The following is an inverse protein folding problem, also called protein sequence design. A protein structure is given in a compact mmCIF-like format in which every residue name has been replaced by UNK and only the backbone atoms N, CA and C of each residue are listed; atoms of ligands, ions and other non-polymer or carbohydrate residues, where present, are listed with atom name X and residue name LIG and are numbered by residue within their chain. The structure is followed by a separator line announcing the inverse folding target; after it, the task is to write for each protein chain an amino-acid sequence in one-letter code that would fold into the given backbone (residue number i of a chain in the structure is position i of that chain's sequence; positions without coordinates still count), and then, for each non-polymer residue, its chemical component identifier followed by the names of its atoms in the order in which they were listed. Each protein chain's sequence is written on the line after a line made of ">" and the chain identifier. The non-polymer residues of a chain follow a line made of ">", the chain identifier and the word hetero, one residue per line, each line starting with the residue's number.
data_IF_612392865241
#
_entry.id   IF_612392865241
#
_cell.length_a   1.000
_cell.length_b   1.000
_cell.length_c   1.000
_cell.angle_alpha   90.00
_cell.angle_beta   90.00
_cell.angle_gamma   90.00
#
_symmetry.space_group_name_H-M   'P 1'
#
loop_
_entity.id
_entity.type
_entity.pdbx_description
1 polymer ?
#
# COMPACT_ATOMS: atom_id res chain seq x y z
N UNK A 1 103.99 -109.62 34.04
CA UNK A 1 102.46 -108.74 34.15
C UNK A 1 103.08 -107.61 34.77
N UNK A 2 102.19 -106.01 34.41
CA UNK A 2 102.18 -104.90 35.57
C UNK A 2 101.60 -105.58 36.89
N UNK A 3 102.01 -105.09 37.49
CA UNK A 3 101.76 -104.88 39.35
C UNK A 3 100.30 -104.26 38.90
N UNK A 4 99.18 -105.12 39.66
CA UNK A 4 97.74 -105.08 39.50
C UNK A 4 97.16 -103.31 39.71
N UNK A 5 98.12 -102.44 40.38
CA UNK A 5 97.46 -101.72 41.29
C UNK A 5 97.58 -100.31 40.36
N UNK A 6 98.44 -101.01 39.06
CA UNK A 6 98.82 -100.02 38.23
C UNK A 6 97.84 -99.90 37.05
N UNK A 7 96.78 -101.19 37.02
CA UNK A 7 95.64 -101.08 36.53
C UNK A 7 94.18 -100.78 36.59
N UNK A 8 94.22 -100.78 38.05
CA UNK A 8 93.20 -100.21 39.34
C UNK A 8 93.25 -98.70 39.05
N UNK A 9 94.50 -98.04 39.71
CA UNK A 9 94.49 -96.40 40.07
C UNK A 9 93.92 -95.62 38.75
N UNK A 10 94.04 -96.16 37.60
CA UNK A 10 93.77 -95.61 36.60
C UNK A 10 91.94 -95.02 36.74
N UNK A 11 91.31 -96.58 36.54
CA UNK A 11 90.20 -96.77 36.46
C UNK A 11 89.19 -95.80 37.90
N UNK A 12 89.69 -96.02 38.98
CA UNK A 12 89.37 -95.32 40.41
C UNK A 12 89.35 -93.94 39.76
N UNK A 13 90.62 -93.37 39.36
CA UNK A 13 90.62 -91.82 38.71
C UNK A 13 89.20 -91.43 37.91
N UNK A 14 88.70 -92.26 36.78
CA UNK A 14 87.40 -92.09 36.08
C UNK A 14 86.76 -92.41 36.36
N UNK A 15 86.27 -93.48 37.66
CA UNK A 15 85.08 -93.42 38.23
C UNK A 15 85.12 -91.94 39.50
N UNK A 16 86.25 -91.56 39.82
CA UNK A 16 85.94 -90.43 40.81
C UNK A 16 85.45 -89.36 39.36
N UNK A 17 86.16 -89.09 38.67
CA UNK A 17 86.04 -88.14 37.77
C UNK A 17 84.11 -88.68 36.68
N UNK A 18 83.75 -89.34 36.86
CA UNK A 18 82.70 -90.16 36.64
C UNK A 18 81.40 -89.55 37.30
N UNK A 19 81.99 -89.68 39.16
CA UNK A 19 81.03 -89.26 40.10
C UNK A 19 80.80 -87.54 40.22
N UNK A 20 82.15 -86.85 39.80
CA UNK A 20 82.07 -85.52 40.05
C UNK A 20 81.49 -84.87 38.60
N UNK A 21 81.44 -85.49 37.51
CA UNK A 21 80.71 -85.27 36.47
C UNK A 21 78.81 -85.39 36.73
N UNK A 22 78.36 -86.66 37.36
CA UNK A 22 77.07 -86.87 37.78
C UNK A 22 76.68 -85.85 38.71
N UNK A 23 77.56 -85.41 39.80
CA UNK A 23 77.46 -84.40 40.48
C UNK A 23 77.05 -83.40 40.32
N UNK A 24 78.11 -82.44 39.20
CA UNK A 24 77.57 -81.27 38.49
C UNK A 24 76.36 -81.85 37.27
N UNK A 25 76.07 -82.88 36.83
CA UNK A 25 74.75 -82.85 36.37
C UNK A 25 73.44 -82.82 36.86
N UNK A 26 73.93 -83.55 38.25
CA UNK A 26 72.48 -83.43 39.63
C UNK A 26 72.23 -81.49 39.69
N UNK A 27 73.45 -80.76 39.63
CA UNK A 27 73.20 -79.30 39.82
C UNK A 27 72.86 -78.74 39.01
N UNK A 28 73.43 -78.62 37.60
CA UNK A 28 73.01 -78.11 36.15
C UNK A 28 71.47 -78.41 36.25
N UNK A 29 70.96 -80.42 36.22
CA UNK A 29 69.66 -80.00 36.40
C UNK A 29 68.45 -79.38 37.08
N UNK A 30 69.01 -79.54 38.34
CA UNK A 30 68.31 -78.62 39.66
C UNK A 30 68.86 -77.00 38.69
N UNK A 31 69.34 -76.58 38.15
CA UNK A 31 69.61 -74.84 37.62
C UNK A 31 68.54 -74.89 36.71
N UNK A 32 68.39 -75.96 35.68
CA UNK A 32 67.44 -75.87 34.34
C UNK A 32 65.58 -76.20 35.34
N UNK A 33 65.80 -76.40 36.51
CA UNK A 33 64.43 -76.56 36.96
C UNK A 33 63.93 -75.78 37.50
N UNK A 34 64.65 -74.84 38.01
CA UNK A 34 64.88 -73.46 38.56
C UNK A 34 64.52 -72.60 37.53
N UNK A 35 65.36 -72.52 36.30
CA UNK A 35 65.11 -71.31 35.29
C UNK A 35 63.64 -71.71 34.47
N UNK A 36 63.47 -72.75 34.58
CA UNK A 36 61.92 -73.25 34.00
C UNK A 36 61.00 -72.88 34.82
N UNK A 37 60.54 -73.14 35.97
CA UNK A 37 59.48 -73.16 36.86
C UNK A 37 59.94 -70.82 36.83
N UNK A 38 60.74 -70.36 36.80
CA UNK A 38 61.09 -68.53 36.75
C UNK A 38 60.25 -68.60 35.25
N UNK A 39 60.74 -69.39 34.42
CA UNK A 39 60.18 -69.01 33.01
C UNK A 39 58.41 -68.98 33.08
N UNK A 40 58.45 -70.31 33.70
CA UNK A 40 56.64 -70.60 33.76
C UNK A 40 56.03 -68.94 34.46
N UNK A 41 56.51 -69.05 35.73
CA UNK A 41 55.59 -67.77 36.62
C UNK A 41 55.71 -66.48 35.61
N UNK A 42 56.82 -66.08 34.99
CA UNK A 42 57.37 -64.99 33.79
C UNK A 42 55.66 -65.04 32.84
N UNK A 43 55.72 -66.24 32.15
CA UNK A 43 54.81 -66.33 31.12
C UNK A 43 53.50 -65.68 31.56
N UNK A 44 53.28 -66.38 33.03
CA UNK A 44 51.68 -66.41 33.33
C UNK A 44 51.41 -65.19 34.13
N UNK A 45 52.74 -64.33 34.54
CA UNK A 45 52.50 -62.95 34.57
C UNK A 45 51.93 -61.96 33.17
N UNK A 46 53.03 -62.68 32.28
CA UNK A 46 52.93 -61.82 30.39
C UNK A 46 51.07 -62.14 30.25
N UNK A 47 50.91 -63.54 30.48
CA UNK A 47 49.86 -63.76 30.12
C UNK A 47 48.38 -63.04 31.16
N UNK A 48 48.55 -62.79 31.92
CA UNK A 48 47.84 -61.85 32.58
C UNK A 48 47.72 -60.32 32.62
N UNK A 49 49.16 -59.64 31.92
CA UNK A 49 49.05 -58.46 31.15
C UNK A 49 48.69 -58.40 30.45
N UNK A 50 48.91 -59.06 29.23
CA UNK A 50 48.41 -59.17 27.68
C UNK A 50 46.08 -59.54 27.82
N UNK A 51 45.90 -60.15 28.88
CA UNK A 51 44.97 -60.09 29.08
C UNK A 51 43.88 -58.80 29.71
N UNK A 52 44.69 -57.89 30.79
CA UNK A 52 44.44 -57.28 30.85
C UNK A 52 44.57 -55.72 30.11
N UNK A 53 45.46 -56.36 29.01
CA UNK A 53 45.49 -54.95 28.35
C UNK A 53 44.61 -55.33 26.82
N UNK A 54 43.85 -56.32 26.43
CA UNK A 54 42.81 -56.55 25.79
C UNK A 54 41.38 -56.17 26.56
N UNK A 55 41.27 -56.55 27.94
CA UNK A 55 40.45 -55.88 28.50
C UNK A 55 40.09 -54.33 28.16
N UNK A 56 41.08 -53.68 28.55
CA UNK A 56 40.73 -52.33 28.16
C UNK A 56 41.20 -51.73 26.84
N UNK A 57 42.05 -52.29 25.95
CA UNK A 57 41.50 -52.10 24.70
C UNK A 57 39.51 -51.97 23.63
N UNK A 58 39.43 -53.05 24.29
CA UNK A 58 37.33 -53.25 24.41
C UNK A 58 36.78 -51.98 25.03
N UNK A 59 36.97 -51.82 26.08
CA UNK A 59 36.92 -50.69 26.87
C UNK A 59 36.64 -49.60 26.39
N UNK A 60 38.27 -48.98 25.60
CA UNK A 60 38.51 -47.70 24.45
C UNK A 60 37.39 -48.27 23.40
N UNK A 61 37.26 -49.13 22.50
CA UNK A 61 36.62 -49.23 21.44
C UNK A 61 35.48 -49.18 21.65
N UNK A 62 34.61 -49.62 22.66
CA UNK A 62 33.49 -49.44 23.12
C UNK A 62 32.74 -47.52 23.61
N UNK A 63 33.90 -46.98 24.06
CA UNK A 63 34.14 -45.59 24.48
C UNK A 63 33.76 -44.86 23.43
N UNK A 64 35.10 -45.57 22.19
CA UNK A 64 34.97 -44.47 20.49
C UNK A 64 33.89 -44.32 20.02
N UNK A 65 33.07 -45.66 19.96
CA UNK A 65 31.93 -46.10 19.50
C UNK A 65 31.00 -44.96 19.95
N UNK A 66 31.09 -45.30 21.73
CA UNK A 66 29.96 -44.21 22.34
C UNK A 66 30.43 -42.85 21.72
N UNK A 67 31.59 -42.22 21.44
CA UNK A 67 31.93 -40.79 21.24
C UNK A 67 31.46 -40.30 19.85
N UNK A 68 31.64 -41.35 18.83
CA UNK A 68 31.15 -41.31 17.64
C UNK A 68 29.73 -41.17 17.06
N UNK A 69 29.17 -42.16 18.44
CA UNK A 69 27.37 -41.84 18.34
C UNK A 69 27.25 -40.52 18.98
N UNK A 70 27.82 -40.17 20.02
CA UNK A 70 27.28 -38.83 20.73
C UNK A 70 27.98 -37.54 19.24
N UNK A 71 28.65 -37.64 18.72
CA UNK A 71 28.75 -36.42 17.72
C UNK A 71 27.84 -36.45 17.07
N UNK A 72 27.25 -37.72 15.98
CA UNK A 72 26.59 -37.89 15.39
C UNK A 72 24.86 -36.66 16.37
N UNK A 73 24.83 -37.29 17.19
CA UNK A 73 23.50 -36.75 17.89
C UNK A 73 23.83 -35.37 18.55
N UNK A 74 24.86 -34.60 18.64
CA UNK A 74 25.34 -33.29 18.31
C UNK A 74 24.83 -32.51 16.72
N UNK A 75 25.17 -33.25 16.07
CA UNK A 75 24.94 -32.38 14.59
C UNK A 75 23.37 -32.59 14.44
N UNK A 76 23.01 -33.47 14.40
CA UNK A 76 21.22 -33.65 14.67
C UNK A 76 20.78 -33.18 15.38
N UNK A 77 21.11 -32.44 16.39
CA UNK A 77 20.32 -31.26 17.20
C UNK A 77 21.26 -29.83 16.98
N UNK A 78 22.31 -29.90 15.86
CA UNK A 78 22.44 -28.98 15.95
C UNK A 78 21.43 -28.18 14.36
N UNK A 79 21.93 -29.44 13.31
CA UNK A 79 20.41 -28.76 12.19
C UNK A 79 19.28 -28.67 12.48
N UNK A 80 18.48 -29.63 13.46
CA UNK A 80 17.50 -29.28 14.32
C UNK A 80 17.21 -28.17 14.89
N UNK A 81 18.07 -27.65 15.17
CA UNK A 81 17.82 -25.93 15.85
C UNK A 81 18.03 -25.54 14.85
N UNK A 82 18.94 -25.34 13.68
CA UNK A 82 18.70 -24.65 12.57
C UNK A 82 17.71 -24.29 11.43
N UNK A 83 16.80 -25.47 11.27
CA UNK A 83 15.39 -25.63 11.20
C UNK A 83 14.45 -25.13 11.66
N UNK A 84 14.70 -25.14 13.43
CA UNK A 84 13.78 -24.21 14.16
C UNK A 84 13.97 -23.33 13.43
N UNK A 85 15.15 -22.39 13.72
CA UNK A 85 15.48 -21.26 13.57
C UNK A 85 14.80 -20.65 12.19
N UNK A 86 15.22 -21.24 10.87
CA UNK A 86 14.27 -20.81 9.71
C UNK A 86 12.93 -20.71 9.93
N UNK A 87 12.30 -21.97 10.57
CA UNK A 87 10.61 -21.85 10.81
C UNK A 87 10.53 -20.54 11.65
N UNK A 88 10.85 -20.54 12.71
CA UNK A 88 10.55 -19.11 13.03
C UNK A 88 10.77 -17.76 13.29
N UNK A 89 11.72 -17.58 11.94
CA UNK A 89 11.94 -16.87 11.39
C UNK A 89 10.72 -16.20 10.19
N UNK A 90 10.55 -17.79 9.37
CA UNK A 90 9.45 -17.98 8.57
C UNK A 90 7.68 -17.06 9.24
N UNK A 91 7.34 -17.82 10.80
CA UNK A 91 6.43 -17.31 11.46
C UNK A 91 6.12 -15.97 11.66
N UNK A 92 7.74 -15.26 11.68
CA UNK A 92 7.43 -14.15 12.19
C UNK A 92 6.85 -12.84 11.17
N UNK A 93 7.69 -13.59 10.06
CA UNK A 93 6.87 -12.57 8.63
C UNK A 93 5.93 -12.76 8.68
N UNK A 94 5.17 -14.25 8.74
CA UNK A 94 3.89 -14.00 8.09
C UNK A 94 2.92 -13.32 9.22
N UNK A 95 3.00 -13.24 10.77
CA UNK A 95 2.95 -13.05 11.44
C UNK A 95 2.96 -11.36 11.27
N UNK A 96 4.11 -10.79 11.48
CA UNK A 96 4.23 -9.18 10.61
C UNK A 96 3.35 -8.68 9.63
N UNK A 97 3.07 -9.63 8.39
CA UNK A 97 2.46 -9.86 7.13
C UNK A 97 0.59 -9.70 7.35
N UNK A 98 0.26 -10.22 8.42
CA UNK A 98 -1.14 -10.21 8.99
C UNK A 98 -1.14 -9.49 9.73
N UNK A 99 0.01 -8.85 10.76
CA UNK A 99 -0.11 -7.73 11.64
C UNK A 99 -0.54 -6.49 10.71
N UNK A 100 0.19 -6.45 9.51
CA UNK A 100 0.12 -5.69 8.60
C UNK A 100 -1.07 -4.94 7.60
N UNK A 101 -1.64 -6.30 7.63
CA UNK A 101 -2.90 -6.68 6.56
C UNK A 101 -4.35 -5.73 7.87
N UNK A 102 -3.73 -6.23 8.97
CA UNK A 102 -5.05 -6.15 9.76
C UNK A 102 -5.00 -4.54 10.01
N UNK A 103 -4.02 -3.33 9.99
CA UNK A 103 -3.90 -2.22 10.20
C UNK A 103 -4.61 -1.63 8.47
N UNK A 104 -4.16 -2.28 7.88
CA UNK A 104 -4.54 -2.13 6.45
C UNK A 104 -6.20 -1.93 6.44
N UNK A 105 -7.02 -2.94 7.34
CA UNK A 105 -8.54 -3.55 7.67
C UNK A 105 -8.56 -2.22 8.17
N UNK A 106 -8.27 -1.96 9.30
CA UNK A 106 -8.75 -0.94 10.16
C UNK A 106 -8.80 0.28 9.46
N UNK A 107 -7.80 0.76 9.11
CA UNK A 107 -7.83 2.03 8.39
C UNK A 107 -8.62 2.14 7.29
N UNK A 108 -9.23 1.03 6.59
CA UNK A 108 -10.37 1.00 5.32
C UNK A 108 -11.69 1.20 6.08
N UNK A 109 -11.49 0.22 7.60
CA UNK A 109 -12.74 0.67 8.18
C UNK A 109 -13.38 1.70 8.81
N UNK A 110 -12.42 2.38 9.09
CA UNK A 110 -12.44 3.84 9.75
C UNK A 110 -12.90 5.21 8.05
N UNK A 111 -12.22 4.59 7.31
CA UNK A 111 -12.26 5.77 5.99
C UNK A 111 -14.03 5.01 5.40
N UNK A 112 -14.58 3.41 5.42
CA UNK A 112 -16.00 3.70 5.50
C UNK A 112 -16.77 4.26 6.63
N UNK A 113 -16.40 4.15 7.59
CA UNK A 113 -17.28 4.82 9.17
C UNK A 113 -17.48 6.33 8.43
N UNK A 114 -16.38 7.15 8.12
CA UNK A 114 -16.62 8.54 7.76
C UNK A 114 -17.46 8.75 6.40
N UNK A 115 -17.39 7.95 5.53
CA UNK A 115 -18.14 7.67 4.11
C UNK A 115 -19.64 7.49 4.44
N UNK A 116 -19.57 6.82 5.32
CA UNK A 116 -21.58 6.51 6.03
C UNK A 116 -21.96 7.64 6.78
N UNK A 117 -20.60 8.75 7.65
CA UNK A 117 -21.70 9.72 8.43
C UNK A 117 -22.15 10.42 7.21
N UNK A 118 -20.96 10.97 5.99
CA UNK A 118 -21.23 12.02 5.01
C UNK A 118 -22.67 11.61 4.50
N UNK A 119 -22.35 10.17 4.10
CA UNK A 119 -24.00 9.52 3.18
C UNK A 119 -25.11 10.00 4.10
N UNK A 120 -25.09 9.97 5.27
CA UNK A 120 -26.35 10.06 6.03
C UNK A 120 -26.59 12.09 6.59
N UNK A 121 -25.42 12.46 6.20
CA UNK A 121 -25.64 13.79 6.46
C UNK A 121 -26.22 14.63 5.21
N UNK A 122 -25.52 13.94 4.06
CA UNK A 122 -26.37 14.43 2.61
C UNK A 122 -27.46 13.97 2.60
N UNK A 123 -28.43 12.60 3.14
CA UNK A 123 -28.92 12.53 3.50
C UNK A 123 -30.04 13.17 4.01
N UNK A 124 -29.98 13.58 5.16
CA UNK A 124 -30.22 14.56 6.19
C UNK A 124 -30.70 16.06 5.63
N UNK A 125 -29.88 16.56 5.13
CA UNK A 125 -30.00 17.75 4.13
C UNK A 125 -30.39 17.82 2.89
N UNK A 126 -30.89 16.59 2.24
CA UNK A 126 -31.86 16.15 1.23
C UNK A 126 -33.00 16.32 1.40
N UNK A 127 -33.43 15.45 2.49
CA UNK A 127 -35.02 15.81 3.56
C UNK A 127 -34.98 17.45 3.58
N UNK A 128 -34.38 17.97 4.36
CA UNK A 128 -34.52 19.06 4.73
C UNK A 128 -34.86 19.83 3.55
N UNK A 129 -34.52 19.63 2.50
CA UNK A 129 -34.63 20.89 1.31
C UNK A 129 -35.85 20.08 0.60
N UNK A 130 -36.51 18.98 0.81
CA UNK A 130 -37.59 18.14 0.32
C UNK A 130 -38.79 19.02 1.29
N UNK A 131 -38.23 18.92 2.72
CA UNK A 131 -39.10 19.45 3.40
C UNK A 131 -39.75 21.30 3.00
N UNK A 132 -38.32 22.07 3.00
CA UNK A 132 -38.48 23.52 2.64
C UNK A 132 -39.12 23.74 0.67
N UNK A 133 -39.05 22.53 0.14
CA UNK A 133 -39.91 22.82 -0.92
C UNK A 133 -41.19 22.08 -1.31
N UNK A 134 -41.47 21.73 -0.22
CA UNK A 134 -43.19 21.42 -0.23
C UNK A 134 -43.96 22.43 1.14
N UNK A 135 -42.95 23.34 1.68
CA UNK A 135 -43.77 24.85 1.91
C UNK A 135 -43.73 25.96 0.94
N UNK A 136 -42.27 25.82 0.76
CA UNK A 136 -42.39 26.68 -1.14
C UNK A 136 -43.43 26.74 -1.78
N UNK A 137 -44.20 24.80 -2.40
CA UNK A 137 -45.06 24.88 -3.04
C UNK A 137 -46.03 25.25 -2.79
N UNK A 138 -46.43 24.55 -1.74
CA UNK A 138 -47.96 25.14 -0.73
C UNK A 138 -47.81 26.75 -0.66
N UNK A 139 -46.79 27.65 -0.40
CA UNK A 139 -46.75 29.11 -0.51
C UNK A 139 -46.81 29.78 -2.14
N UNK A 140 -46.16 29.19 -3.13
CA UNK A 140 -46.56 29.38 -4.71
C UNK A 140 -48.42 29.41 -5.11
N UNK A 141 -48.47 27.75 -4.06
CA UNK A 141 -49.68 27.80 -4.45
C UNK A 141 -50.89 28.74 -3.96
N UNK A 142 -50.62 29.10 -2.88
CA UNK A 142 -51.75 30.40 -2.02
C UNK A 142 -51.77 31.21 -2.71
N UNK A 143 -50.19 32.26 -2.99
CA UNK A 143 -49.84 33.19 -3.96
C UNK A 143 -50.46 32.67 -4.89
N UNK A 144 -50.82 31.95 -5.76
CA UNK A 144 -51.62 31.86 -6.93
C UNK A 144 -52.88 32.04 -7.00
N UNK A 145 -53.18 31.26 -6.19
CA UNK A 145 -55.08 31.37 -5.61
C UNK A 145 -55.21 32.68 -5.23
N UNK A 146 -54.58 33.46 -4.44
CA UNK A 146 -54.62 34.97 -4.10
C UNK A 146 -54.72 36.36 -5.39
N UNK A 147 -53.21 35.68 -6.07
CA UNK A 147 -53.49 36.48 -7.53
C UNK A 147 -54.19 36.60 -8.41
N UNK A 148 -55.15 34.82 -8.21
CA UNK A 148 -56.33 34.75 -9.53
C UNK A 148 -57.63 35.55 -8.30
N UNK A 149 -57.45 35.42 -6.93
CA UNK A 149 -59.04 36.44 -6.51
C UNK A 149 -58.26 37.82 -7.27
N UNK A 150 -57.18 38.42 -7.30
CA UNK A 150 -56.95 39.94 -7.15
C UNK A 150 -57.56 40.37 -8.84
N UNK A 151 -56.79 39.33 -9.92
CA UNK A 151 -57.08 39.56 -11.05
C UNK A 151 -58.78 39.86 -11.43
N UNK A 152 -59.63 38.41 -10.65
CA UNK A 152 -60.92 38.91 -10.87
C UNK A 152 -61.61 39.72 -9.97
N UNK A 153 -61.42 40.21 -8.95
CA UNK A 153 -61.83 41.47 -8.16
C UNK A 153 -61.49 42.59 -9.26
N UNK A 154 -60.04 42.94 -10.13
CA UNK A 154 -59.77 44.11 -10.77
C UNK A 154 -60.37 43.81 -12.21
N UNK A 155 -60.61 42.40 -12.63
CA UNK A 155 -61.23 42.26 -14.06
C UNK A 155 -63.03 42.60 -13.94
N UNK A 156 -63.66 42.81 -12.71
CA UNK A 156 -64.65 43.34 -12.40
C UNK A 156 -64.79 44.43 -12.36
N UNK A 157 -64.08 45.43 -11.97
CA UNK A 157 -63.93 46.80 -11.62
C UNK A 157 -64.09 47.62 -13.34
N UNK A 158 -63.26 46.78 -14.48
CA UNK A 158 -63.04 47.15 -15.89
C UNK A 158 -64.25 46.38 -16.56
N UNK A 159 -65.63 45.93 -16.22
CA UNK A 159 -66.70 45.90 -16.82
C UNK A 159 -67.33 46.93 -17.34
N UNK A 160 -68.39 46.78 -18.37
CA UNK A 160 -68.96 47.90 -18.85
C UNK A 160 -70.69 47.56 -17.61
N UNK A 161 -71.23 48.62 -18.56
CA UNK A 161 -72.84 48.48 -17.87
C UNK A 161 -73.50 47.25 -18.38
N UNK A 162 -73.23 46.00 -19.24
CA UNK A 162 -73.60 45.08 -19.35
C UNK A 162 -72.61 43.99 -18.91
N UNK A 163 -71.97 44.32 -17.89
CA UNK A 163 -71.47 42.96 -17.55
C UNK A 163 -70.21 42.50 -18.20
N UNK A 164 -69.77 42.93 -19.43
CA UNK A 164 -68.63 42.43 -20.38
C UNK A 164 -67.27 43.49 -20.06
N UNK A 165 -66.79 42.88 -19.96
CA UNK A 165 -65.40 43.90 -20.15
C UNK A 165 -64.59 44.17 -21.78
N UNK A 166 -64.21 45.40 -21.69
CA UNK A 166 -63.34 45.86 -22.38
C UNK A 166 -63.18 45.09 -23.56
N UNK A 167 -62.82 44.88 -25.03
CA UNK A 167 -62.05 44.17 -25.41
C UNK A 167 -60.45 45.27 -25.60
N UNK A 168 -59.62 44.05 -25.68
CA UNK A 168 -58.17 44.92 -25.69
C UNK A 168 -57.98 45.67 -26.78
N UNK A 169 -58.38 45.44 -27.87
CA UNK A 169 -58.35 45.89 -29.17
C UNK A 169 -59.52 47.66 -29.10
N UNK A 170 -60.25 47.13 -28.24
CA UNK A 170 -60.66 48.53 -28.42
C UNK A 170 -60.60 49.39 -27.12
N UNK A 171 -60.23 49.29 -26.18
CA UNK A 171 -59.00 49.97 -25.12
C UNK A 171 -57.92 50.73 -25.63
N UNK A 172 -57.04 49.77 -26.60
CA UNK A 172 -55.95 50.10 -26.82
C UNK A 172 -56.17 51.40 -28.24
N UNK A 173 -57.45 51.21 -28.83
CA UNK A 173 -57.84 52.32 -29.91
C UNK A 173 -58.55 53.55 -29.06
N UNK A 174 -59.54 53.07 -28.22
CA UNK A 174 -59.60 54.86 -27.66
C UNK A 174 -58.75 55.05 -26.64
N UNK A 175 -57.53 54.49 -25.39
CA UNK A 175 -56.00 55.05 -25.39
C UNK A 175 -55.72 56.02 -26.24
N UNK A 176 -55.66 55.44 -27.62
CA UNK A 176 -54.78 56.31 -28.69
C UNK A 176 -55.38 57.06 -28.81
N UNK A 177 -56.70 57.04 -29.04
CA UNK A 177 -57.88 58.35 -29.59
C UNK A 177 -57.90 59.03 -28.76
N UNK A 178 -58.07 59.06 -26.91
CA UNK A 178 -57.77 60.18 -25.97
C UNK A 178 -56.26 60.59 -26.20
N UNK A 179 -55.46 60.11 -26.50
CA UNK A 179 -53.86 60.12 -25.94
C UNK A 179 -53.73 61.69 -27.49
N UNK A 180 -54.70 61.47 -28.73
CA UNK A 180 -54.49 61.80 -29.73
C UNK A 180 -55.20 63.37 -29.07
N UNK A 181 -56.61 63.28 -28.64
CA UNK A 181 -57.48 64.36 -28.03
C UNK A 181 -56.88 65.41 -27.07
N UNK A 182 -55.92 65.03 -25.83
CA UNK A 182 -55.59 65.43 -24.94
C UNK A 182 -54.18 65.93 -25.85
N UNK A 183 -53.72 65.60 -26.97
CA UNK A 183 -52.59 66.63 -27.21
C UNK A 183 -52.47 67.31 -27.93
N UNK A 184 -53.97 67.26 -28.92
CA UNK A 184 -54.99 68.57 -30.03
C UNK A 184 -55.23 69.85 -28.75
N UNK A 185 -55.46 69.16 -28.00
CA UNK A 185 -56.17 70.18 -26.46
C UNK A 185 -55.31 70.97 -26.33
N UNK A 186 -53.49 70.93 -25.71
CA UNK A 186 -52.36 71.04 -25.11
C UNK A 186 -52.29 72.11 -26.42
N UNK A 187 -52.18 71.69 -27.53
CA UNK A 187 -51.74 72.22 -28.60
C UNK A 187 -52.53 73.47 -29.18
N UNK A 188 -54.06 73.60 -28.96
CA UNK A 188 -55.32 74.49 -29.13
C UNK A 188 -54.89 75.69 -27.57
N UNK A 189 -54.13 75.09 -26.49
CA UNK A 189 -54.08 75.75 -25.17
C UNK A 189 -52.93 76.81 -25.56
N UNK A 190 -51.54 76.30 -26.39
CA UNK A 190 -50.40 76.57 -26.63
C UNK A 190 -50.90 77.74 -27.71
N UNK A 191 -52.31 77.79 -28.52
CA UNK A 191 -52.43 79.03 -29.52
C UNK A 191 -53.05 79.85 -28.52
N UNK A 192 -54.15 79.16 -27.51
CA UNK A 192 -54.86 80.44 -26.69
C UNK A 192 -53.84 81.20 -26.02
N UNK A 193 -52.71 80.29 -25.32
CA UNK A 193 -51.55 81.27 -24.71
C UNK A 193 -50.65 82.23 -25.62
N UNK A 194 -50.58 82.17 -26.53
CA UNK A 194 -49.96 82.81 -28.14
C UNK A 194 -50.93 84.62 -28.02
N UNK A 195 -51.98 84.19 -28.72
CA UNK A 195 -52.86 84.82 -28.82
C UNK A 195 -53.45 85.38 -27.51
N UNK A 196 -53.22 85.43 -26.32
CA UNK A 196 -53.52 86.16 -25.10
C UNK A 196 -51.99 86.77 -25.01
N UNK A 197 -51.43 86.51 -24.73
CA UNK A 197 -50.16 87.23 -25.16
C UNK A 197 -49.58 88.20 -25.61
N UNK A 198 -50.35 88.50 -27.20
CA UNK A 198 -50.58 89.66 -28.07
C UNK A 198 -51.26 90.11 -27.60
N UNK A 199 -52.61 89.54 -27.47
CA UNK A 199 -53.87 90.36 -26.94
C UNK A 199 -53.16 91.44 -25.81
N UNK A 200 -52.05 90.81 -24.78
CA UNK A 200 -51.92 91.48 -23.67
C UNK A 200 -51.21 93.18 -23.92
N UNK A 201 -49.96 92.48 -24.81
CA UNK A 201 -49.38 93.64 -25.44
C UNK A 201 -50.21 94.32 -26.09
N UNK A 202 -51.14 94.12 -27.26
CA UNK A 202 -51.97 94.89 -27.80
C UNK A 202 -52.91 96.09 -26.87
N UNK A 203 -53.24 95.62 -26.04
CA UNK A 203 -53.92 96.25 -24.19
C UNK A 203 -52.68 97.18 -24.19
N UNK A 204 -51.82 96.95 -23.73
CA UNK A 204 -50.23 97.88 -23.33
C UNK A 204 -50.21 98.81 -24.33
N UNK A 205 -50.21 98.56 -25.58
CA UNK A 205 -50.14 99.95 -26.25
C UNK A 205 -51.23 100.73 -26.89
N UNK A 206 -52.69 99.98 -25.90
CA UNK A 206 -53.40 101.09 -26.08
C UNK A 206 -53.45 102.11 -25.14
N UNK A 207 -53.27 101.18 -23.61
CA UNK A 207 -53.05 101.34 -22.40
C UNK A 207 -51.98 103.15 -22.48
N UNK A 208 -50.66 103.03 -23.41
CA UNK A 208 -50.22 104.11 -23.29
C UNK A 208 -50.38 105.09 -23.89
N UNK A 209 -51.22 104.85 -25.27
CA UNK A 209 -51.67 105.57 -26.42
C UNK A 209 -53.01 106.51 -25.48
N UNK A 210 -53.54 105.55 -24.69
CA UNK A 210 -54.94 106.59 -23.87
C UNK A 210 -54.03 107.12 -22.78
N UNK A 211 -53.30 106.88 -21.92
CA UNK A 211 -52.36 107.59 -20.52
C UNK A 211 -51.63 109.03 -21.58
N UNK A 212 -51.09 109.24 -22.74
CA UNK A 212 -51.01 110.30 -23.75
C UNK A 212 -51.70 110.91 -24.33
N UNK A 213 -53.26 110.64 -24.25
CA UNK A 213 -54.70 111.97 -24.38
C UNK A 213 -54.71 111.66 -23.40
N UNK A 214 -54.96 111.27 -22.12
CA UNK A 214 -55.46 111.74 -21.08
C UNK A 214 -54.43 112.92 -20.13
N UNK A 215 -53.19 113.05 -20.50
CA UNK A 215 -51.80 113.50 -20.45
C UNK A 215 -52.23 115.16 -20.99
N UNK A 216 -52.89 114.80 -21.99
CA UNK A 216 -53.16 115.85 -22.81
C UNK A 216 -54.52 116.99 -22.57
N UNK A 217 -55.37 116.27 -22.12
CA UNK A 217 -56.50 116.37 -21.35
C UNK A 217 -56.42 117.21 -20.62
N UNK A 218 -55.69 116.83 -19.64
CA UNK A 218 -55.45 117.17 -17.97
C UNK A 218 -54.41 118.66 -18.19
N UNK A 219 -53.85 119.07 -19.59
CA UNK A 219 -53.07 120.18 -20.11
C UNK A 219 -54.09 121.15 -20.47
N UNK A 220 -55.22 120.97 -20.36
CA UNK A 220 -56.45 122.02 -21.47
C UNK A 220 -56.88 122.89 -20.56
N UNK A 221 -57.23 122.73 -19.55
CA UNK A 221 -57.84 123.29 -18.13
C UNK A 221 -56.89 124.23 -17.72
N UNK A 222 -56.75 125.72 -18.19
CA UNK A 222 -55.72 126.25 -17.42
C UNK A 222 -55.61 127.64 -16.78
N UNK A 223 -55.36 127.58 -15.40
CA UNK A 223 -55.26 128.73 -14.36
C UNK A 223 -53.69 129.38 -13.99
N UNK A 224 -53.21 130.18 -14.43
CA UNK A 224 -51.90 131.06 -14.19
C UNK A 224 -50.84 130.96 -13.43
N UNK A 225 -50.09 131.20 -14.11
CA UNK A 225 -48.92 132.03 -13.24
C UNK A 225 -47.73 130.93 -12.94
N UNK A 226 -46.43 131.12 -13.04
CA UNK A 226 -45.32 132.42 -12.99
C UNK A 226 -44.07 131.79 -14.10
N UNK A 227 -43.23 132.29 -14.53
CA UNK A 227 -41.56 131.82 -14.99
C UNK A 227 -40.80 131.22 -14.31
N UNK A 228 -39.43 130.65 -14.70
CA UNK A 228 -38.75 130.17 -15.80
C UNK A 228 -37.73 128.95 -15.98
N UNK A 229 -36.96 128.87 -17.05
CA UNK A 229 -36.46 129.32 -18.13
C UNK A 229 -35.57 128.24 -19.08
N UNK A 230 -34.31 128.98 -19.64
CA UNK A 230 -33.51 127.93 -19.72
C UNK A 230 -32.75 126.90 -20.29
N UNK A 231 -33.20 127.93 -21.89
CA UNK A 231 -32.33 126.94 -23.13
C UNK A 231 -30.96 125.83 -22.84
N UNK A 232 -31.45 125.48 -24.58
CA UNK A 232 -29.88 124.67 -25.20
C UNK A 232 -29.74 123.04 -24.95
N UNK A 233 -30.04 122.73 -26.25
CA UNK A 233 -29.06 121.85 -26.95
C UNK A 233 -28.33 120.83 -25.89
N UNK A 234 -28.28 119.51 -26.75
CA UNK A 234 -27.56 118.85 -27.71
C UNK A 234 -27.56 117.27 -28.26
N UNK A 235 -26.50 116.13 -28.69
CA UNK A 235 -26.86 115.48 -29.73
C UNK A 235 -26.16 113.99 -28.97
N UNK A 236 -27.43 112.86 -28.86
CA UNK A 236 -27.13 112.01 -29.09
C UNK A 236 -25.85 110.66 -28.56
N UNK A 237 -25.70 109.39 -29.25
CA UNK A 237 -24.74 108.20 -28.73
C UNK A 237 -25.67 107.16 -27.65
N UNK A 238 -25.49 106.34 -27.48
CA UNK A 238 -24.97 105.53 -28.17
C UNK A 238 -24.83 104.37 -27.35
N UNK A 239 -25.37 102.36 -28.39
CA UNK A 239 -24.41 101.25 -27.72
C UNK A 239 -25.10 100.33 -26.71
N UNK A 240 -25.62 99.28 -26.78
CA UNK A 240 -25.68 98.04 -25.92
C UNK A 240 -25.02 98.56 -24.79
N UNK A 241 -25.82 97.45 -23.51
CA UNK A 241 -25.06 96.44 -22.75
C UNK A 241 -26.02 95.48 -22.86
N UNK A 242 -26.02 93.87 -21.52
CA UNK A 242 -26.58 93.15 -21.47
C UNK A 242 -26.08 92.61 -20.40
N UNK A 243 -27.51 92.14 -19.63
CA UNK A 243 -27.52 91.40 -18.32
C UNK A 243 -29.06 91.01 -17.81
N UNK A 244 -29.62 90.01 -17.33
CA UNK A 244 -29.07 88.44 -17.00
C UNK A 244 -29.87 87.86 -15.72
N UNK A 245 -30.08 86.35 -15.91
CA UNK A 245 -31.14 85.58 -15.19
C UNK A 245 -32.66 86.16 -15.87
N UNK A 246 -33.70 85.24 -15.11
CA UNK A 246 -33.35 83.75 -14.56
C UNK A 246 -35.04 83.37 -14.79
N UNK A 247 -35.57 82.46 -14.31
CA UNK A 247 -35.26 80.50 -13.92
C UNK A 247 -35.92 79.58 -14.20
N UNK A 248 -35.63 77.97 -13.67
CA UNK A 248 -35.67 77.22 -13.68
C UNK A 248 -37.76 76.70 -13.87
N UNK A 249 -38.33 76.06 -14.43
CA UNK A 249 -38.71 74.56 -13.98
C UNK A 249 -38.81 73.07 -14.90
N UNK A 250 -39.25 71.95 -14.18
CA UNK A 250 -38.78 70.98 -14.91
C UNK A 250 -39.94 70.36 -16.06
N UNK A 251 -39.44 69.84 -16.87
CA UNK A 251 -40.14 68.54 -17.39
C UNK A 251 -39.30 67.57 -18.11
N UNK A 252 -39.43 65.97 -17.91
CA UNK A 252 -38.70 64.88 -18.78
C UNK A 252 -39.38 64.52 -19.76
N UNK A 253 -38.53 64.33 -20.59
CA UNK A 253 -38.92 63.52 -22.19
C UNK A 253 -37.98 62.32 -22.19
N UNK A 254 -38.12 61.04 -22.81
CA UNK A 254 -37.25 60.25 -22.77
C UNK A 254 -37.75 59.49 -24.17
N UNK A 255 -36.21 58.79 -24.21
CA UNK A 255 -35.81 57.60 -25.41
C UNK A 255 -34.44 58.00 -25.87
N UNK A 256 -33.22 56.91 -25.93
CA UNK A 256 -32.44 56.72 -27.30
C UNK A 256 -30.88 56.58 -26.62
N UNK A 257 -30.72 55.38 -25.81
CA UNK A 257 -29.81 54.56 -25.92
C UNK A 257 -28.61 54.37 -26.42
N UNK A 258 -27.65 53.82 -26.13
CA UNK A 258 -26.16 53.08 -26.70
C UNK A 258 -25.09 54.02 -26.13
N UNK A 259 -24.36 53.76 -24.99
CA UNK A 259 -22.74 52.99 -25.00
C UNK A 259 -21.86 53.65 -25.36
N UNK A 260 -21.00 54.26 -24.89
CA UNK A 260 -19.62 53.87 -24.87
C UNK A 260 -18.47 54.41 -23.60
N UNK A 261 -17.32 53.52 -23.65
CA UNK A 261 -16.23 54.52 -22.25
C UNK A 261 -16.52 54.30 -21.09
N UNK A 262 -15.19 53.68 -20.83
CA UNK A 262 -14.67 54.09 -18.88
C UNK A 262 -13.46 54.96 -19.05
N UNK A 263 -13.29 55.63 -17.95
CA UNK A 263 -12.71 55.03 -16.33
C UNK A 263 -12.74 55.26 -15.47
N UNK A 264 -12.35 55.00 -14.20
CA UNK A 264 -11.71 55.32 -12.55
C UNK A 264 -12.35 56.33 -11.67
N UNK A 265 -12.35 55.64 -10.48
CA UNK A 265 -11.69 55.34 -9.71
C UNK A 265 -12.79 55.01 -8.64
N UNK A 266 -12.53 54.38 -7.50
CA UNK A 266 -11.16 53.74 -6.60
C UNK A 266 -11.76 52.69 -5.71
N UNK A 267 -11.01 51.43 -4.93
CA UNK A 267 -11.13 50.57 -3.90
C UNK A 267 -11.98 50.52 -3.36
N UNK A 268 -11.77 49.55 -3.13
CA UNK A 268 -11.35 48.08 -2.76
C UNK A 268 -12.13 46.74 -2.54
N UNK A 269 -11.77 45.65 -3.37
CA UNK A 269 -12.27 44.39 -2.95
C UNK A 269 -11.37 43.99 -1.87
N UNK A 270 -11.63 42.47 -0.94
CA UNK A 270 -11.88 41.14 -1.57
C UNK A 270 -12.82 40.35 -0.86
N UNK A 271 -13.47 38.97 -1.28
CA UNK A 271 -14.59 38.56 -0.54
C UNK A 271 -13.66 36.64 -0.92
N UNK A 272 -14.11 35.98 0.40
CA UNK A 272 -14.17 34.53 0.45
C UNK A 272 -14.38 33.51 -0.93
N UNK A 273 -14.01 32.91 -0.38
CA UNK A 273 -14.02 30.96 -0.54
C UNK A 273 -14.60 30.18 -1.97
N UNK A 274 -12.81 29.52 -1.64
CA UNK A 274 -13.24 28.25 -2.50
C UNK A 274 -13.26 27.80 -4.41
N UNK A 275 -11.65 27.03 -4.59
CA UNK A 275 -12.36 25.62 -5.24
C UNK A 275 -11.86 25.63 -6.91
N UNK A 276 -11.13 24.74 -7.47
CA UNK A 276 -10.98 23.64 -8.01
C UNK A 276 -10.28 23.54 -9.22
N UNK A 277 -9.69 22.40 -9.21
CA UNK A 277 -8.66 21.69 -10.95
C UNK A 277 -7.41 22.29 -11.99
N UNK A 278 -6.49 21.58 -11.83
CA UNK A 278 -6.10 20.69 -12.99
C UNK A 278 -4.85 20.11 -13.01
N UNK A 279 -4.73 19.17 -13.77
CA UNK A 279 -3.94 18.00 -14.36
C UNK A 279 -2.44 18.18 -14.40
N UNK A 280 -1.48 17.47 -13.70
CA UNK A 280 -0.67 16.97 -14.34
C UNK A 280 -0.09 15.37 -13.78
N UNK A 281 0.91 14.79 -14.77
CA UNK A 281 1.45 13.16 -15.26
C UNK A 281 1.94 13.11 -14.52
N UNK A 282 2.04 12.01 -14.35
CA UNK A 282 2.88 10.35 -14.17
C UNK A 282 4.12 10.33 -15.26
N UNK A 283 5.18 9.60 -14.64
CA UNK A 283 6.49 8.84 -15.33
C UNK A 283 6.66 7.92 -14.03
N UNK A 284 7.48 6.71 -14.34
CA UNK A 284 8.09 5.48 -13.94
C UNK A 284 9.34 5.41 -14.23
N UNK A 285 10.30 4.61 -13.89
CA UNK A 285 11.46 3.87 -14.00
C UNK A 285 12.76 4.83 -13.50
N UNK A 286 13.82 4.14 -13.16
CA UNK A 286 14.44 2.60 -13.30
C UNK A 286 15.21 2.35 -12.44
N UNK A 287 15.73 0.99 -12.93
CA UNK A 287 16.85 0.39 -12.22
C UNK A 287 17.93 1.19 -12.77
N UNK A 288 18.76 0.87 -11.57
CA UNK A 288 20.39 0.86 -12.07
C UNK A 288 21.41 0.12 -11.28
N UNK A 289 23.00 0.11 -11.05
CA UNK A 289 23.33 -0.78 -10.48
C UNK A 289 25.34 -0.77 -11.00
N UNK A 290 25.34 -0.76 -9.56
CA UNK A 290 26.86 -0.60 -9.30
C UNK A 290 27.31 -0.58 -7.56
N UNK A 291 28.17 -1.08 -7.18
CA UNK A 291 29.37 -1.54 -7.72
C UNK A 291 31.14 -1.18 -6.46
N UNK A 292 30.27 -2.09 -5.82
CA UNK A 292 31.02 -1.39 -4.27
C UNK A 292 32.02 -2.38 -3.54
N UNK A 293 33.37 -2.38 -3.40
CA UNK A 293 34.25 -4.25 -2.81
C UNK A 293 34.48 -3.37 -1.41
N UNK A 294 34.38 -4.64 -0.77
CA UNK A 294 35.27 -5.04 0.28
C UNK A 294 36.09 -4.27 1.46
N UNK A 295 35.59 -3.75 2.48
CA UNK A 295 36.04 -3.67 3.86
C UNK A 295 35.97 -3.90 5.15
N UNK A 296 36.88 -4.00 5.72
CA UNK A 296 36.73 -5.02 7.23
C UNK A 296 35.73 -4.00 7.81
N UNK A 297 35.30 -4.91 9.00
CA UNK A 297 35.68 -4.79 10.25
C UNK A 297 35.30 -5.45 11.05
N UNK A 298 36.23 -5.75 12.05
CA UNK A 298 35.84 -7.48 12.77
C UNK A 298 36.72 -6.65 14.83
N UNK A 299 35.50 -6.86 15.35
CA UNK A 299 35.58 -6.50 16.29
C UNK A 299 34.97 -7.37 17.58
N UNK A 300 35.79 -7.57 18.43
CA UNK A 300 35.45 -8.41 19.41
C UNK A 300 36.34 -9.07 20.78
N UNK A 301 36.74 -8.29 21.62
CA UNK A 301 37.18 -8.34 22.10
C UNK A 301 36.93 -9.12 23.86
N UNK A 302 37.69 -10.07 24.35
CA UNK A 302 38.07 -10.27 25.35
C UNK A 302 38.95 -11.23 25.06
N UNK A 303 40.19 -11.07 26.43
CA UNK A 303 41.39 -11.88 26.36
C UNK A 303 41.29 -12.76 27.33
N UNK A 304 42.43 -13.43 27.28
CA UNK A 304 43.54 -14.08 28.41
C UNK A 304 44.37 -15.09 27.61
N UNK A 305 45.51 -15.01 28.08
CA UNK A 305 47.23 -15.51 27.27
C UNK A 305 47.30 -17.29 27.93
N UNK A 306 48.63 -17.84 26.71
CA UNK A 306 48.91 -19.02 27.39
C UNK A 306 48.68 -19.70 25.75
N UNK A 307 50.29 -19.50 25.16
CA UNK A 307 51.75 -20.09 25.15
C UNK A 307 52.50 -20.52 24.67
N UNK A 308 53.33 -20.46 23.64
CA UNK A 308 54.51 -21.27 23.23
C UNK A 308 53.90 -21.78 21.56
N UNK A 309 54.79 -20.63 20.96
CA UNK A 309 55.86 -21.27 19.56
C UNK A 309 56.19 -22.45 19.35
N UNK A 310 55.56 -23.03 18.17
CA UNK A 310 56.98 -23.02 17.02
C UNK A 310 56.61 -23.28 15.46
N UNK A 311 57.51 -23.28 14.37
CA UNK A 311 57.28 -22.76 13.17
C UNK A 311 57.34 -24.39 12.34
N UNK A 312 56.57 -25.03 11.18
CA UNK A 312 56.16 -26.22 10.58
C UNK A 312 57.03 -26.50 9.64
N UNK A 313 56.94 -27.87 9.35
CA UNK A 313 57.20 -28.70 8.55
C UNK A 313 56.57 -29.50 7.52
N UNK A 314 56.62 -29.59 6.44
CA UNK A 314 55.72 -30.54 5.19
C UNK A 314 56.18 -32.51 5.44
N UNK A 315 55.70 -32.60 4.50
CA UNK A 315 55.79 -33.77 3.86
C UNK A 315 54.59 -35.40 3.80
N UNK A 316 54.21 -35.98 3.37
CA UNK A 316 53.06 -36.89 2.74
C UNK A 316 53.07 -38.48 3.09
N UNK A 317 51.69 -39.28 2.66
CA UNK A 317 51.51 -40.70 2.67
C UNK A 317 52.07 -41.14 3.73
N UNK A 318 50.49 -42.15 4.21
CA UNK A 318 51.22 -43.46 3.69
C UNK A 318 49.12 -44.60 4.01
N UNK A 319 49.02 -44.96 3.20
CA UNK A 319 47.78 -45.70 2.93
C UNK A 319 47.59 -47.07 2.55
N UNK A 320 48.53 -48.23 2.42
CA UNK A 320 49.06 -49.53 1.69
C UNK A 320 47.75 -49.91 1.83
N UNK A 321 47.00 -50.60 0.79
CA UNK A 321 46.36 -52.47 0.23
C UNK A 321 46.90 -52.71 -0.93
N UNK A 322 47.32 -54.06 -0.59
CA UNK A 322 47.81 -55.13 -1.67
C UNK A 322 47.00 -56.24 -1.34
N UNK A 323 46.84 -56.90 -2.41
CA UNK A 323 46.31 -58.51 -2.47
C UNK A 323 45.54 -58.15 -3.71
N UNK A 324 45.19 -59.85 -4.53
CA UNK A 324 46.47 -60.76 -4.90
C UNK A 324 46.11 -61.43 -6.25
N UNK A 325 46.78 -62.43 -6.69
CA UNK A 325 46.73 -63.26 -7.36
C UNK A 325 46.78 -63.30 -9.26
N UNK A 326 47.44 -64.23 -9.84
CA UNK A 326 48.14 -64.36 -10.96
C UNK A 326 49.32 -65.52 -10.99
N UNK A 327 49.31 -66.56 -12.08
CA UNK A 327 50.68 -67.46 -11.41
C UNK A 327 50.69 -67.98 -13.53
N UNK A 328 52.36 -68.47 -13.32
CA UNK A 328 52.80 -69.14 -14.65
C UNK A 328 52.97 -68.11 -15.95
N UNK A 329 54.17 -69.15 -16.52
CA UNK A 329 55.59 -69.35 -16.48
C UNK A 329 55.92 -68.65 -17.85
N UNK A 330 57.44 -69.34 -17.45
CA UNK A 330 58.46 -69.57 -18.61
C UNK A 330 59.28 -69.10 -20.22
N UNK A 331 60.11 -69.42 -19.96
CA UNK A 331 61.52 -69.71 -21.18
C UNK A 331 61.44 -68.91 -22.04
N UNK A 332 63.09 -68.32 -22.17
CA UNK A 332 63.59 -68.83 -23.21
C UNK A 332 64.51 -67.56 -24.24
N UNK A 333 65.74 -66.93 -24.59
CA UNK A 333 66.33 -66.99 -25.52
C UNK A 333 66.35 -66.22 -26.91
N UNK A 334 66.81 -65.41 -27.31
CA UNK A 334 67.35 -65.19 -28.26
C UNK A 334 68.07 -63.64 -28.75
N UNK A 335 69.38 -63.36 -29.37
CA UNK A 335 69.52 -62.09 -29.92
C UNK A 335 70.32 -62.16 -31.54
N UNK A 336 70.44 -61.54 -31.88
CA UNK A 336 70.47 -60.11 -32.15
C UNK A 336 69.98 -59.62 -33.67
N UNK A 337 69.93 -58.36 -34.00
CA UNK A 337 70.65 -57.74 -35.45
C UNK A 337 69.78 -56.13 -35.11
N UNK A 338 70.26 -55.64 -36.52
CA UNK A 338 70.82 -53.74 -36.72
C UNK A 338 69.77 -53.29 -36.86
N UNK A 339 69.90 -52.13 -36.30
CA UNK A 339 69.44 -50.77 -36.40
C UNK A 339 68.57 -50.67 -37.68
N UNK A 340 67.62 -49.39 -37.41
CA UNK A 340 67.32 -48.34 -38.30
C UNK A 340 65.91 -47.53 -37.54
N UNK A 341 67.25 -46.52 -37.27
CA UNK A 341 65.96 -45.13 -37.05
C UNK A 341 66.47 -44.06 -38.73
N UNK A 342 65.27 -43.49 -39.28
CA UNK A 342 64.65 -42.65 -38.22
C UNK A 342 63.18 -42.26 -39.52
N UNK A 343 62.14 -42.54 -38.47
CA UNK A 343 61.31 -41.18 -38.06
C UNK A 343 61.05 -41.83 -36.73
N UNK A 344 60.70 -40.09 -36.34
CA UNK A 344 60.11 -39.46 -35.28
C UNK A 344 58.33 -39.36 -35.27
N UNK A 345 58.49 -40.63 -34.55
CA UNK A 345 57.03 -41.41 -34.42
C UNK A 345 57.21 -40.97 -33.19
N UNK A 346 55.91 -39.72 -32.87
CA UNK A 346 55.56 -39.39 -31.42
C UNK A 346 55.17 -40.42 -29.94
N UNK A 347 56.03 -41.63 -29.85
CA UNK A 347 56.21 -42.39 -29.00
C UNK A 347 55.71 -42.01 -28.08
N UNK A 348 54.39 -41.34 -27.76
CA UNK A 348 53.71 -41.37 -26.36
C UNK A 348 54.09 -42.42 -25.19
N UNK A 349 54.74 -42.31 -24.16
CA UNK A 349 55.07 -43.36 -23.02
C UNK A 349 53.69 -43.98 -22.70
N UNK A 350 54.30 -45.37 -22.49
CA UNK A 350 53.24 -46.28 -22.34
C UNK A 350 52.34 -46.24 -21.08
N UNK A 351 53.10 -45.53 -20.01
CA UNK A 351 52.47 -44.51 -18.48
C UNK A 351 51.50 -43.87 -18.97
N UNK A 352 51.56 -43.03 -19.96
CA UNK A 352 50.34 -41.89 -20.34
C UNK A 352 49.51 -42.57 -20.70
N UNK A 353 49.58 -43.82 -21.87
CA UNK A 353 48.66 -44.27 -22.29
C UNK A 353 47.88 -45.53 -21.53
N UNK A 354 48.43 -45.81 -19.77
CA UNK A 354 48.07 -46.36 -19.09
C UNK A 354 46.77 -45.57 -18.55
N UNK A 355 47.67 -44.40 -17.96
CA UNK A 355 46.68 -43.50 -17.29
C UNK A 355 45.42 -42.87 -18.09
N UNK A 356 46.07 -42.53 -19.36
CA UNK A 356 44.74 -41.74 -20.23
C UNK A 356 43.63 -42.97 -20.19
N UNK A 357 43.96 -44.05 -20.39
CA UNK A 357 42.76 -45.49 -20.12
C UNK A 357 42.56 -45.55 -19.63
N UNK A 358 42.51 -45.50 -17.70
CA UNK A 358 42.73 -46.04 -16.81
C UNK A 358 42.04 -44.10 -16.15
N UNK A 359 41.48 -43.17 -16.64
CA UNK A 359 40.74 -41.92 -16.85
C UNK A 359 39.58 -41.82 -17.70
N UNK A 360 40.03 -42.56 -18.97
CA UNK A 360 38.91 -42.60 -19.78
C UNK A 360 37.66 -43.83 -19.48
N UNK A 361 38.28 -44.63 -18.91
CA UNK A 361 37.03 -45.99 -18.34
C UNK A 361 36.47 -45.17 -16.90
N UNK A 362 37.50 -44.62 -16.05
CA UNK A 362 36.66 -43.74 -15.25
C UNK A 362 35.69 -42.64 -15.39
N UNK A 363 36.01 -41.92 -16.55
CA UNK A 363 34.84 -40.86 -16.94
C UNK A 363 33.80 -41.70 -17.81
N UNK A 364 34.14 -42.25 -18.62
CA UNK A 364 33.12 -43.28 -19.09
C UNK A 364 32.10 -44.27 -18.15
N UNK A 365 32.47 -44.43 -16.72
CA UNK A 365 31.74 -44.93 -15.55
C UNK A 365 31.15 -43.74 -14.99
N UNK A 366 31.88 -42.82 -14.43
CA UNK A 366 31.14 -41.55 -14.08
C UNK A 366 29.89 -41.01 -15.23
N UNK A 367 30.26 -40.93 -16.25
CA UNK A 367 29.08 -40.63 -17.26
C UNK A 367 27.68 -41.47 -16.93
N UNK A 368 27.81 -43.09 -17.23
CA UNK A 368 26.83 -43.85 -17.31
C UNK A 368 26.17 -43.91 -15.62
N UNK A 369 27.01 -43.46 -14.45
CA UNK A 369 26.58 -43.14 -13.11
C UNK A 369 25.28 -41.82 -13.14
N UNK A 370 25.84 -40.83 -13.95
CA UNK A 370 25.25 -39.45 -13.72
C UNK A 370 24.40 -39.75 -14.79
N UNK A 371 24.07 -40.59 -16.00
CA UNK A 371 22.78 -40.86 -16.77
C UNK A 371 21.96 -41.41 -16.31
N UNK A 372 21.73 -42.53 -15.49
CA UNK A 372 20.96 -43.11 -14.31
C UNK A 372 20.44 -42.43 -13.65
N UNK A 373 21.82 -41.50 -12.38
CA UNK A 373 20.97 -40.68 -11.81
C UNK A 373 19.84 -39.31 -12.31
N UNK A 374 20.47 -38.97 -13.94
CA UNK A 374 19.35 -38.52 -14.27
C UNK A 374 18.03 -38.86 -14.76
N UNK A 375 18.14 -40.02 -14.77
CA UNK A 375 16.85 -40.88 -15.45
C UNK A 375 15.96 -41.15 -14.28
N UNK A 376 16.63 -41.65 -13.08
CA UNK A 376 16.35 -41.73 -11.56
C UNK A 376 15.49 -40.02 -11.19
N UNK A 377 15.70 -39.21 -11.37
CA UNK A 377 15.29 -37.67 -11.20
C UNK A 377 14.21 -37.65 -12.50
N UNK A 378 14.59 -37.66 -13.42
CA UNK A 378 13.15 -37.50 -14.67
C UNK A 378 11.65 -38.31 -14.14
N UNK A 379 12.16 -39.82 -13.81
CA UNK A 379 10.94 -41.12 -13.47
C UNK A 379 10.51 -40.41 -11.99
N UNK A 380 11.35 -39.45 -10.86
CA UNK A 380 10.49 -38.86 -9.80
C UNK A 380 10.01 -37.99 -10.48
N UNK A 381 10.48 -37.08 -11.15
CA UNK A 381 9.59 -35.43 -11.71
C UNK A 381 8.29 -36.08 -12.38
N UNK A 382 8.26 -37.23 -13.12
CA UNK A 382 6.62 -37.38 -13.85
C UNK A 382 5.94 -38.28 -12.38
N UNK A 383 6.33 -38.96 -11.50
CA UNK A 383 5.69 -39.17 -10.46
C UNK A 383 5.42 -37.93 -9.58
N UNK A 384 5.94 -36.80 -9.55
CA UNK A 384 5.64 -35.75 -8.77
C UNK A 384 4.58 -35.17 -9.64
N UNK A 385 4.68 -34.94 -11.17
CA UNK A 385 3.61 -34.61 -11.80
C UNK A 385 2.21 -35.44 -11.88
N UNK A 386 2.08 -36.41 -12.08
CA UNK A 386 1.21 -37.26 -11.36
C UNK A 386 0.36 -36.97 -9.93
N UNK A 387 1.45 -36.43 -9.28
CA UNK A 387 0.73 -36.32 -7.52
C UNK A 387 0.28 -34.90 -8.06
N UNK A 388 0.75 -33.61 -8.24
CA UNK A 388 0.24 -32.42 -8.99
C UNK A 388 -1.27 -32.61 -9.42
N UNK A 389 -1.18 -33.68 -10.40
CA UNK A 389 -2.03 -33.39 -11.11
C UNK A 389 -3.79 -34.43 -10.77
N UNK A 390 -3.11 -34.97 -9.54
CA UNK A 390 -4.55 -35.95 -8.68
C UNK A 390 -4.69 -34.52 -7.65
N UNK A 391 -3.62 -34.39 -7.50
CA UNK A 391 -3.99 -33.02 -6.20
C UNK A 391 -4.77 -31.82 -6.64
N UNK A 392 -4.43 -31.30 -7.95
CA UNK A 392 -5.55 -29.99 -8.86
C UNK A 392 -6.53 -30.59 -8.85
N UNK A 393 -6.80 -32.27 -9.43
CA UNK A 393 -7.91 -32.86 -8.93
C UNK A 393 -9.18 -32.45 -8.23
N UNK A 394 -8.41 -33.21 -7.52
CA UNK A 394 -8.79 -32.98 -5.81
C UNK A 394 -8.97 -31.82 -5.52
N UNK A 395 -8.56 -30.58 -5.45
CA UNK A 395 -9.16 -29.18 -5.44
C UNK A 395 -9.85 -29.06 -5.74
N UNK A 396 -10.02 -29.09 -6.88
CA UNK A 396 -11.13 -28.59 -8.49
C UNK A 396 -12.83 -29.35 -7.56
N UNK A 397 -12.39 -30.91 -7.55
CA UNK A 397 -13.55 -31.31 -6.70
C UNK A 397 -14.26 -30.53 -5.35
N UNK A 398 -13.31 -29.90 -4.65
CA UNK A 398 -13.64 -29.99 -3.46
C UNK A 398 -14.35 -27.76 -3.57
N UNK A 399 -13.50 -27.19 -4.04
CA UNK A 399 -13.96 -26.12 -4.76
C UNK A 399 -15.22 -26.44 -5.68
N UNK A 400 -15.69 -27.71 -6.47
CA UNK A 400 -17.25 -27.49 -6.83
C UNK A 400 -18.17 -27.89 -5.49
N UNK A 401 -17.68 -28.37 -4.35
CA UNK A 401 -18.02 -29.18 -3.14
C UNK A 401 -19.01 -27.46 -2.57
N UNK A 402 -17.52 -27.23 -2.05
CA UNK A 402 -17.61 -25.73 -1.53
C UNK A 402 -18.81 -24.73 -2.24
N UNK A 403 -18.49 -24.69 -3.00
CA UNK A 403 -19.78 -23.84 -4.24
C UNK A 403 -21.01 -24.45 -3.71
N UNK A 404 -21.72 -25.53 -3.68
CA UNK A 404 -22.82 -26.34 -3.69
C UNK A 404 -23.05 -25.88 -2.66
N UNK A 405 -22.43 -25.84 -1.13
CA UNK A 405 -22.45 -26.18 -0.38
C UNK A 405 -22.92 -24.52 0.43
N UNK A 406 -22.02 -23.48 -0.17
CA UNK A 406 -22.85 -21.99 -0.54
C UNK A 406 -23.71 -21.76 -0.55
N UNK A 407 -24.05 -22.52 -2.26
CA UNK A 407 -25.38 -22.45 -2.53
C UNK A 407 -26.85 -23.15 -2.19
N UNK A 408 -26.40 -23.95 -1.18
CA UNK A 408 -27.53 -24.70 -0.22
C UNK A 408 -27.67 -24.04 0.92
N UNK A 409 -26.81 -23.06 1.48
CA UNK A 409 -26.53 -22.22 2.42
C UNK A 409 -27.32 -20.81 2.41
N UNK A 410 -26.90 -20.07 1.37
CA UNK A 410 -28.13 -19.14 0.44
C UNK A 410 -29.36 -19.62 0.22
N UNK A 411 -29.94 -20.95 0.12
CA UNK A 411 -31.19 -21.00 0.07
C UNK A 411 -32.05 -21.47 0.66
N UNK A 412 -30.73 -21.99 2.58
CA UNK A 412 -31.57 -22.10 3.37
C UNK A 412 -31.78 -20.61 4.31
N UNK A 413 -30.88 -19.90 4.13
CA UNK A 413 -30.51 -18.50 4.55
C UNK A 413 -32.54 -18.02 3.96
N UNK A 414 -32.22 -17.86 2.64
CA UNK A 414 -33.34 -17.71 1.79
C UNK A 414 -34.92 -17.65 2.34
N UNK A 415 -35.24 -18.97 2.85
CA UNK A 415 -36.10 -19.98 3.20
C UNK A 415 -36.09 -19.40 4.63
N UNK A 416 -35.40 -19.30 5.40
CA UNK A 416 -35.12 -18.94 6.67
C UNK A 416 -36.21 -17.38 6.15
N UNK A 417 -35.57 -16.33 5.83
CA UNK A 417 -36.03 -14.72 5.78
C UNK A 417 -38.08 -14.96 5.72
N UNK A 418 -38.05 -16.00 4.10
CA UNK A 418 -39.13 -15.97 3.52
C UNK A 418 -40.32 -16.66 5.07
N UNK A 419 -39.73 -17.37 5.71
CA UNK A 419 -40.57 -18.33 6.97
C UNK A 419 -40.81 -17.19 7.92
N UNK A 420 -39.74 -16.51 8.37
CA UNK A 420 -40.13 -14.90 9.33
C UNK A 420 -40.91 -14.01 8.81
N UNK A 421 -41.23 -13.69 7.24
CA UNK A 421 -41.51 -12.87 6.93
C UNK A 421 -43.33 -13.25 7.06
N UNK A 422 -43.57 -14.44 6.72
CA UNK A 422 -44.67 -14.90 6.75
C UNK A 422 -44.93 -15.38 8.22
N UNK A 423 -44.74 -15.21 9.40
CA UNK A 423 -44.69 -15.07 10.91
C UNK A 423 -44.67 -13.87 10.89
N UNK A 424 -44.66 -13.01 10.47
CA UNK A 424 -44.78 -11.59 10.99
C UNK A 424 -45.73 -11.22 9.96
N UNK A 425 -46.28 -11.55 9.45
CA UNK A 425 -47.77 -11.89 8.25
C UNK A 425 -49.19 -12.35 9.05
N UNK A 426 -48.94 -13.90 9.57
CA UNK A 426 -49.49 -14.51 10.51
C UNK A 426 -49.81 -13.42 12.09
N UNK A 427 -48.62 -13.19 12.48
CA UNK A 427 -48.86 -11.92 14.15
C UNK A 427 -49.84 -10.89 13.24
N UNK A 428 -50.17 -10.29 12.26
CA UNK A 428 -50.63 -9.44 11.72
C UNK A 428 -52.26 -9.64 11.67
N UNK A 429 -52.96 -10.82 11.99
CA UNK A 429 -54.06 -10.88 11.46
C UNK A 429 -54.98 -11.03 12.78
N UNK A 430 -54.13 -11.12 14.56
CA UNK A 430 -54.39 -11.06 15.36
C UNK A 430 -54.62 -9.54 16.40
N UNK A 431 -55.85 -8.82 16.86
CA UNK A 431 -55.65 -8.02 17.81
C UNK A 431 -57.29 -7.67 17.95
N UNK A 432 -57.56 -6.44 19.12
CA UNK A 432 -56.62 -5.81 19.38
C UNK A 432 -57.07 -5.54 21.20
N UNK A 433 -56.14 -4.82 21.75
CA UNK A 433 -56.39 -3.59 22.70
C UNK A 433 -55.59 -3.18 23.60
N UNK A 434 -55.52 -2.11 23.79
CA UNK A 434 -55.21 -1.19 25.23
C UNK A 434 -54.02 -0.92 25.54
N UNK A 435 -53.44 -0.63 26.56
CA UNK A 435 -52.15 -0.49 27.37
C UNK A 435 -51.33 0.29 27.29
N UNK A 436 -51.60 1.57 28.38
CA UNK A 436 -50.22 2.57 27.74
C UNK A 436 -49.07 2.94 28.97
N UNK A 437 -47.81 3.17 28.58
CA UNK A 437 -47.38 3.57 29.62
C UNK A 437 -46.19 3.07 30.82
N UNK A 438 -45.16 4.05 31.06
CA UNK A 438 -43.99 3.56 32.06
C UNK A 438 -43.32 2.43 32.59
N UNK A 439 -42.41 2.06 31.74
CA UNK A 439 -41.12 1.56 32.65
C UNK A 439 -40.53 1.17 33.79
N UNK A 440 -39.87 0.62 34.09
CA UNK A 440 -38.69 0.38 35.00
C UNK A 440 -39.07 -0.74 36.43
N UNK A 441 -38.00 -2.04 36.69
CA UNK A 441 -37.63 -2.16 38.15
C UNK A 441 -38.23 -3.71 37.86
N UNK A 442 -37.97 -5.00 38.39
CA UNK A 442 -36.17 -5.35 38.76
C UNK A 442 -35.86 -6.47 38.36
N UNK A 443 -34.80 -7.56 38.05
CA UNK A 443 -34.13 -7.53 39.43
C UNK A 443 -32.93 -9.13 39.14
N UNK A 444 -32.17 -8.88 40.24
CA UNK A 444 -31.17 -9.73 40.43
C UNK A 444 -30.73 -11.21 39.91
N UNK A 445 -29.38 -11.08 39.73
CA UNK A 445 -28.12 -12.11 39.87
C UNK A 445 -27.01 -11.57 39.36
N UNK A 446 -25.86 -11.64 39.87
CA UNK A 446 -25.18 -12.10 41.09
C UNK A 446 -24.66 -13.73 40.38
N UNK A 447 -23.24 -13.89 40.07
CA UNK A 447 -22.66 -14.73 40.46
C UNK A 447 -21.04 -14.27 40.26
N UNK A 448 -20.36 -14.22 41.26
CA UNK A 448 -18.75 -14.10 41.47
C UNK A 448 -17.54 -14.79 41.65
N UNK A 449 -16.30 -15.12 41.62
CA UNK A 449 -15.17 -15.42 41.90
C UNK A 449 -14.38 -16.12 40.94
N UNK A 450 -13.26 -15.12 40.57
CA UNK A 450 -12.24 -15.74 41.67
C UNK A 450 -10.98 -16.74 41.16
N UNK A 451 -10.25 -16.53 40.73
CA UNK A 451 -8.57 -16.89 41.51
C UNK A 451 -7.58 -16.35 41.31
N UNK A 452 -6.72 -15.89 41.93
CA UNK A 452 -5.56 -15.10 41.87
C UNK A 452 -4.10 -16.12 42.82
N UNK A 453 -3.47 -16.11 41.75
CA UNK A 453 -2.22 -16.77 42.47
C UNK A 453 -1.25 -17.88 42.80
N UNK A 454 -0.73 -18.55 41.39
CA UNK A 454 0.64 -18.31 42.21
C UNK A 454 1.90 -18.54 41.15
#
# INVERSE_FOLDING_TARGET
>A
MPPIEAIITPLEAELKLARLEVAKLQDDNRALDRLTKSKEAALLEAERTVQIAMAKASLVDDLQNKNQELMKQIEICQEENKILDKMHRQKVAEVEKLTQTVRELEEAVLAGGAAANAVRDYQRKVQEMNEERKTLEREVARAKVTANRVATVVANEWKDANDKLMPVKQWLEERRFFQGEMQQLRDKLAVAERTAKAEAQLKEKYQVRFKVLEERLKASNGNSRIASEGRSTSNGSSRRQSLGGAENFSRSSSNGFLSKRTPNSQYGTLRSNHASTLLKHVKISSRSFDGGSRSLDRDKLMPVAGVNDNVPTNISDETLISETNGTYEESANGTPIEKTNPEHEDYVSGILYDMLQKEVISLRKACHEKDQTLKDKDDAIEMLAKKVDTLNKAMEIEAKKMRREVAAMEKEVSAMRVSKEHDMRARRVIGPRGGAVNSSHLTSARNAGNSIGN
#
